data_IF_476101741982
#
_entry.id   IF_476101741982
#
_cell.length_a   1.000
_cell.length_b   1.000
_cell.length_c   1.000
_cell.angle_alpha   90.00
_cell.angle_beta   90.00
_cell.angle_gamma   90.00
#
_symmetry.space_group_name_H-M   'P 1'
#
loop_
_entity.id
_entity.type
_entity.pdbx_description
1 polymer ?
#
# COMPACT_ATOMS: atom_id res chain seq x y z
N UNK A 1 -19.07 -32.26 10.44
CA UNK A 1 -18.45 -30.37 9.59
C UNK A 1 -16.92 -30.58 10.02
N UNK A 2 -16.47 -30.93 11.02
CA UNK A 2 -14.98 -30.57 11.67
C UNK A 2 -14.42 -30.93 10.72
N UNK A 3 -14.35 -32.30 10.50
CA UNK A 3 -13.60 -33.20 9.85
C UNK A 3 -12.99 -32.65 8.49
N UNK A 4 -14.92 -32.12 8.04
CA UNK A 4 -14.22 -31.66 6.73
C UNK A 4 -13.76 -30.52 6.73
N UNK A 5 -13.77 -29.40 7.80
CA UNK A 5 -12.83 -28.07 7.91
C UNK A 5 -11.64 -28.36 8.18
N UNK A 6 -10.90 -29.50 8.55
CA UNK A 6 -9.64 -30.38 8.78
C UNK A 6 -9.36 -30.76 7.76
N UNK A 7 -10.19 -31.56 6.92
CA UNK A 7 -9.36 -31.95 5.57
C UNK A 7 -8.46 -30.70 4.47
N UNK A 8 -9.65 -29.69 4.20
CA UNK A 8 -9.47 -28.89 3.41
C UNK A 8 -8.38 -27.60 4.31
N UNK A 9 -8.26 -27.75 5.49
CA UNK A 9 -7.16 -26.83 5.83
C UNK A 9 -5.88 -27.50 5.10
N UNK A 10 -5.72 -28.84 5.81
CA UNK A 10 -4.26 -29.57 5.50
C UNK A 10 -4.35 -29.74 4.11
N UNK A 11 -5.65 -29.59 3.37
CA UNK A 11 -5.00 -29.83 1.68
C UNK A 11 -4.14 -28.09 1.50
N UNK A 12 -4.81 -27.06 1.46
CA UNK A 12 -4.93 -25.57 1.08
C UNK A 12 -2.78 -25.97 1.87
N UNK A 13 -3.00 -26.24 3.09
CA UNK A 13 -1.69 -25.90 3.62
C UNK A 13 -0.34 -26.78 3.34
N UNK A 14 -0.91 -28.35 2.48
CA UNK A 14 -0.19 -29.23 1.85
C UNK A 14 0.42 -28.69 0.15
N UNK A 15 -0.74 -28.09 -0.29
CA UNK A 15 -0.45 -27.65 -1.16
C UNK A 15 0.28 -25.85 -1.35
N UNK A 16 0.09 -24.87 -0.03
CA UNK A 16 1.18 -23.80 0.29
C UNK A 16 2.44 -24.16 0.11
N UNK A 17 2.57 -25.33 1.30
CA UNK A 17 4.12 -25.68 1.44
C UNK A 17 4.69 -26.27 -0.03
N UNK A 18 4.05 -26.88 -1.08
CA UNK A 18 4.30 -27.51 -1.98
C UNK A 18 4.62 -26.43 -2.80
N UNK A 19 3.84 -25.91 -2.96
CA UNK A 19 4.21 -24.39 -4.08
C UNK A 19 5.80 -23.98 -3.47
N UNK A 20 5.26 -23.38 -1.88
CA UNK A 20 6.53 -22.74 -1.69
C UNK A 20 7.80 -23.77 -1.41
N UNK A 21 7.83 -24.91 -1.27
CA UNK A 21 8.71 -25.87 -1.74
C UNK A 21 9.59 -25.69 -3.36
N UNK A 22 8.55 -25.79 -4.24
CA UNK A 22 8.83 -25.73 -5.64
C UNK A 22 9.85 -24.51 -6.09
N UNK A 23 9.23 -23.51 -5.80
CA UNK A 23 9.76 -21.92 -5.96
C UNK A 23 10.80 -21.75 -5.31
N UNK A 24 11.32 -22.46 -3.58
CA UNK A 24 12.58 -22.40 -2.96
C UNK A 24 13.54 -23.27 -3.57
N UNK A 25 13.25 -24.34 -4.22
CA UNK A 25 14.15 -25.37 -4.72
C UNK A 25 14.70 -24.90 -5.57
N UNK A 26 13.53 -24.88 -6.74
CA UNK A 26 13.73 -24.14 -8.22
C UNK A 26 14.62 -23.00 -7.69
N UNK A 27 14.18 -22.00 -7.33
CA UNK A 27 15.08 -20.98 -7.41
C UNK A 27 16.50 -21.23 -6.72
N UNK A 28 16.81 -21.97 -5.66
CA UNK A 28 18.14 -22.41 -5.32
C UNK A 28 18.82 -22.87 -6.24
N UNK A 29 17.85 -23.89 -7.09
CA UNK A 29 19.01 -25.07 -7.84
C UNK A 29 19.44 -24.23 -9.25
N UNK A 30 18.69 -22.99 -9.61
CA UNK A 30 18.52 -22.37 -10.64
C UNK A 30 19.70 -21.04 -10.10
N UNK A 31 19.91 -20.52 -9.58
CA UNK A 31 20.71 -19.39 -8.49
C UNK A 31 21.78 -19.83 -9.38
N UNK A 32 22.50 -18.74 -10.35
CA UNK A 32 23.87 -18.77 -10.94
C UNK A 32 24.48 -16.94 -10.36
N UNK A 33 25.15 -17.06 -10.16
CA UNK A 33 26.16 -15.64 -9.91
C UNK A 33 25.68 -14.52 -11.44
N UNK A 34 25.82 -14.96 -12.33
CA UNK A 34 25.17 -14.27 -13.70
C UNK A 34 23.64 -13.70 -12.91
N UNK A 35 22.99 -14.23 -12.39
CA UNK A 35 21.61 -13.59 -11.84
C UNK A 35 21.65 -12.16 -11.30
N UNK A 36 22.76 -11.97 -10.53
CA UNK A 36 23.36 -11.46 -9.81
C UNK A 36 23.42 -9.76 -10.04
N UNK A 37 23.64 -10.03 -11.76
CA UNK A 37 24.26 -9.35 -12.26
C UNK A 37 23.38 -7.74 -13.04
N UNK A 38 24.06 -6.47 -12.26
CA UNK A 38 23.22 -5.77 -12.62
C UNK A 38 23.42 -5.48 -14.96
N UNK A 39 22.45 -4.92 -15.39
CA UNK A 39 22.51 -4.80 -16.82
C UNK A 39 22.10 -6.23 -17.46
N UNK A 40 21.86 -7.06 -16.91
CA UNK A 40 21.29 -8.32 -17.94
C UNK A 40 20.25 -8.47 -18.50
N UNK A 41 19.29 -8.09 -19.65
CA UNK A 41 17.96 -8.64 -19.31
C UNK A 41 17.60 -9.61 -18.52
N UNK A 42 16.51 -9.34 -17.84
CA UNK A 42 16.15 -10.89 -16.79
C UNK A 42 16.82 -10.91 -15.92
N UNK A 43 17.76 -10.28 -15.14
CA UNK A 43 18.80 -10.27 -14.29
C UNK A 43 17.80 -9.96 -12.94
N UNK A 44 17.99 -10.63 -11.59
CA UNK A 44 17.32 -10.16 -10.30
C UNK A 44 18.12 -8.96 -9.88
N UNK A 45 18.94 -9.07 -10.47
CA UNK A 45 19.55 -7.56 -9.75
C UNK A 45 18.63 -6.18 -10.20
N UNK A 46 18.09 -6.35 -11.60
CA UNK A 46 18.02 -5.20 -12.20
C UNK A 46 16.16 -4.83 -11.51
N UNK A 47 15.73 -6.48 -11.38
CA UNK A 47 14.29 -6.33 -11.00
C UNK A 47 14.20 -6.19 -9.25
N UNK A 48 15.13 -6.09 -8.67
CA UNK A 48 15.07 -5.85 -7.23
C UNK A 48 15.10 -4.14 -7.61
N UNK A 49 16.39 -3.84 -8.63
CA UNK A 49 16.40 -1.92 -8.21
C UNK A 49 15.35 -1.34 -8.55
N UNK A 50 14.69 -2.28 -9.69
CA UNK A 50 13.08 -1.35 -10.18
C UNK A 50 11.80 -1.56 -9.60
N UNK A 51 11.98 -2.57 -7.85
CA UNK A 51 11.04 -2.84 -6.96
C UNK A 51 11.55 -1.99 -6.21
N UNK A 52 12.69 -1.17 -5.72
CA UNK A 52 12.93 -0.57 -4.72
C UNK A 52 12.44 1.25 -5.01
N UNK A 53 13.27 1.04 -6.76
CA UNK A 53 12.72 2.29 -6.88
C UNK A 53 10.98 2.75 -7.18
N UNK A 54 10.22 1.89 -7.72
CA UNK A 54 8.74 1.97 -7.72
C UNK A 54 7.83 2.12 -6.60
N UNK A 55 8.46 1.49 -5.54
CA UNK A 55 8.32 1.37 -3.99
C UNK A 55 8.80 2.54 -3.51
N UNK A 56 9.75 3.18 -3.61
CA UNK A 56 10.15 4.68 -2.97
C UNK A 56 9.59 5.62 -3.63
N UNK A 57 9.70 5.70 -5.13
CA UNK A 57 8.40 6.65 -5.52
C UNK A 57 7.02 6.70 -5.31
N UNK A 58 6.33 5.65 -4.76
CA UNK A 58 5.23 5.68 -4.31
C UNK A 58 4.61 6.00 -3.40
N UNK A 59 5.77 5.58 -2.56
CA UNK A 59 5.21 5.96 -1.12
C UNK A 59 5.60 7.40 -0.72
N UNK A 60 6.34 8.05 -1.57
CA UNK A 60 6.95 9.40 -1.76
C UNK A 60 5.60 10.38 -2.01
N UNK A 61 5.24 9.87 -2.64
CA UNK A 61 3.67 10.66 -2.60
C UNK A 61 2.57 9.96 -2.16
N UNK A 62 2.73 9.14 -2.09
CA UNK A 62 1.52 8.47 -1.09
C UNK A 62 1.36 8.52 0.19
N UNK A 63 2.82 8.47 1.09
CA UNK A 63 2.95 9.02 2.64
C UNK A 63 2.53 10.20 2.85
N UNK A 64 3.22 11.32 2.00
CA UNK A 64 2.90 12.73 2.79
C UNK A 64 1.17 13.20 2.30
N UNK A 65 1.06 12.81 0.99
CA UNK A 65 -1.01 13.02 1.03
C UNK A 65 -1.83 12.18 1.96
N UNK A 66 -1.31 10.98 2.26
CA UNK A 66 -1.96 9.92 3.06
C UNK A 66 -2.01 10.12 4.40
N UNK A 67 -0.98 11.17 5.11
CA UNK A 67 -1.07 11.21 6.10
C UNK A 67 -1.94 12.65 6.89
N UNK A 68 -1.22 13.66 5.81
CA UNK A 68 -1.72 14.94 5.76
C UNK A 68 -3.30 14.49 5.75
N UNK A 69 -4.14 13.78 5.00
CA UNK A 69 -5.27 13.30 4.82
C UNK A 69 -5.71 12.75 6.11
N UNK A 70 -5.07 12.28 6.52
CA UNK A 70 -5.56 11.46 7.68
C UNK A 70 -5.74 12.11 9.02
N UNK A 71 -4.45 12.76 9.46
CA UNK A 71 -4.16 13.66 10.57
C UNK A 71 -5.80 15.09 10.09
N UNK A 72 -5.96 15.45 9.13
CA UNK A 72 -7.40 16.30 8.76
C UNK A 72 -8.34 15.56 8.96
N UNK A 73 -8.80 14.08 8.47
CA UNK A 73 -10.05 14.12 9.27
C UNK A 73 -10.02 13.11 10.53
N UNK A 74 -8.83 13.06 11.21
CA UNK A 74 -8.98 13.25 12.93
C UNK A 74 -9.40 14.27 13.46
N UNK A 75 -8.65 15.44 13.28
CA UNK A 75 -8.30 16.19 14.36
C UNK A 75 -9.08 17.73 13.71
N UNK A 76 -9.65 17.56 11.89
CA UNK A 76 -9.57 19.32 11.89
C UNK A 76 -10.91 18.83 11.29
N UNK A 77 -11.46 17.83 10.54
CA UNK A 77 -12.47 17.20 10.06
C UNK A 77 -13.79 17.41 10.81
N UNK A 78 -14.91 18.76 10.74
CA UNK A 78 -15.80 18.75 11.05
C UNK A 78 -16.74 17.78 11.19
N UNK A 79 -17.70 17.36 12.00
CA UNK A 79 -18.75 16.49 11.15
C UNK A 79 -19.77 17.17 10.49
N UNK A 80 -19.86 16.74 8.73
CA UNK A 80 -20.29 17.44 7.52
C UNK A 80 -20.47 16.66 6.28
N UNK A 81 -21.37 17.27 5.22
CA UNK A 81 -21.15 16.83 4.23
C UNK A 81 -20.21 16.34 3.59
N UNK A 82 -19.08 17.70 3.24
CA UNK A 82 -17.96 17.36 2.58
C UNK A 82 -17.12 15.95 3.51
N UNK A 83 -17.21 15.86 4.95
CA UNK A 83 -16.18 14.90 5.24
C UNK A 83 -16.89 12.92 5.17
N UNK A 84 -18.22 13.41 4.77
CA UNK A 84 -18.69 12.20 4.70
C UNK A 84 -18.64 11.54 3.15
N UNK A 85 -18.35 13.17 2.41
CA UNK A 85 -18.36 12.66 1.06
C UNK A 85 -16.82 12.52 0.80
N UNK A 86 -15.73 12.49 1.91
CA UNK A 86 -14.59 12.52 1.74
C UNK A 86 -14.04 11.22 1.97
N UNK A 87 -15.30 10.65 2.83
CA UNK A 87 -14.82 8.79 3.95
C UNK A 87 -15.00 8.43 2.83
N UNK A 88 -16.41 8.56 2.06
CA UNK A 88 -16.92 7.34 1.40
C UNK A 88 -16.33 7.26 0.12
N UNK A 89 -15.45 8.52 -0.51
CA UNK A 89 -13.96 8.18 -1.35
C UNK A 89 -13.26 7.65 -1.10
N UNK A 90 -12.22 7.64 0.07
CA UNK A 90 -11.72 6.56 0.74
C UNK A 90 -11.92 5.73 0.85
N UNK A 91 -13.38 5.14 1.28
CA UNK A 91 -14.18 3.88 1.25
C UNK A 91 -14.00 2.74 0.02
N UNK A 92 -14.26 3.60 -0.94
CA UNK A 92 -14.73 3.11 -2.19
C UNK A 92 -13.60 2.91 -3.21
N UNK A 93 -12.75 3.80 -3.31
CA UNK A 93 -10.84 3.52 -3.38
C UNK A 93 -10.71 2.29 -2.79
N UNK A 94 -10.42 2.02 -1.51
CA UNK A 94 -10.23 1.13 -0.84
C UNK A 94 -11.09 -0.22 -0.45
N UNK A 95 -12.28 -0.42 -1.61
CA UNK A 95 -12.87 -1.26 -1.94
C UNK A 95 -13.18 -2.23 -3.61
N UNK A 96 -12.36 -1.01 -4.19
CA UNK A 96 -11.84 -1.20 -5.43
C UNK A 96 -10.84 -2.71 -5.88
N UNK A 97 -10.93 -3.79 -6.26
CA UNK A 97 -10.12 -4.83 -6.56
C UNK A 97 -8.85 -3.80 -7.42
N UNK A 98 -7.74 -4.49 -7.34
CA UNK A 98 -6.38 -4.15 -7.47
C UNK A 98 -6.35 -3.99 -8.66
N UNK A 99 -6.91 -5.00 -9.76
CA UNK A 99 -6.44 -4.95 -11.53
C UNK A 99 -7.51 -3.59 -11.75
N UNK A 100 -9.19 -3.73 -11.13
CA UNK A 100 -9.19 -2.13 -11.72
C UNK A 100 -8.46 -0.84 -11.34
N UNK A 101 -8.08 -0.77 -10.50
CA UNK A 101 -6.97 0.32 -9.89
C UNK A 101 -6.01 0.20 -10.81
N UNK A 102 -5.08 -0.83 -11.06
CA UNK A 102 -3.97 -1.07 -12.65
C UNK A 102 -4.38 -0.58 -13.54
N UNK A 103 -5.62 -0.96 -14.11
CA UNK A 103 -6.21 -0.74 -15.35
C UNK A 103 -6.43 0.95 -15.96
N UNK A 104 -6.77 1.58 -14.53
CA UNK A 104 -7.20 2.70 -14.17
C UNK A 104 -5.94 3.58 -14.52
N UNK A 105 -4.93 3.33 -14.07
CA UNK A 105 -3.68 3.75 -13.82
C UNK A 105 -2.93 3.30 -15.60
N UNK A 106 -3.70 2.20 -16.02
CA UNK A 106 -2.76 2.11 -17.40
C UNK A 106 -3.38 3.51 -18.41
N UNK A 107 -4.58 3.29 -18.43
CA UNK A 107 -5.35 4.17 -18.98
C UNK A 107 -5.36 5.49 -18.95
N UNK A 108 -4.97 6.00 -17.38
CA UNK A 108 -5.01 7.52 -17.14
C UNK A 108 -3.35 7.47 -17.33
N UNK A 109 -2.49 7.03 -17.43
CA UNK A 109 -0.79 7.32 -17.31
C UNK A 109 -0.57 7.00 -18.65
N UNK A 110 -0.62 5.96 -18.80
CA UNK A 110 0.11 5.35 -20.35
C UNK A 110 -0.60 5.97 -21.53
N UNK A 111 -2.05 6.23 -21.29
CA UNK A 111 -2.52 6.14 -22.45
C UNK A 111 -2.81 8.02 -22.58
N UNK A 112 -3.77 8.18 -21.40
CA UNK A 112 -4.18 9.85 -21.39
C UNK A 112 -2.95 10.40 -21.49
N UNK A 113 -2.06 10.72 -20.39
CA UNK A 113 -0.52 11.51 -20.05
C UNK A 113 0.14 10.78 -21.24
N UNK A 114 0.71 9.74 -22.04
CA UNK A 114 1.12 9.52 -22.58
C UNK A 114 2.60 8.57 -22.21
N UNK A 115 3.04 8.74 -21.36
CA UNK A 115 3.71 8.60 -20.19
C UNK A 115 4.74 6.68 -20.70
N UNK A 116 4.24 5.96 -21.65
CA UNK A 116 4.57 5.75 -21.88
C UNK A 116 4.50 3.75 -20.74
N UNK A 117 5.42 3.18 -21.38
CA UNK A 117 5.71 1.68 -20.38
C UNK A 117 6.66 1.84 -19.62
N UNK A 118 6.33 3.10 -18.50
CA UNK A 118 7.62 3.84 -17.34
C UNK A 118 7.28 3.04 -15.86
N UNK A 119 8.35 3.16 -15.47
CA UNK A 119 8.69 2.56 -13.93
C UNK A 119 7.39 3.90 -13.40
N UNK A 120 7.32 5.04 -13.27
CA UNK A 120 6.75 6.24 -12.86
C UNK A 120 5.36 6.10 -12.77
N UNK A 121 5.10 5.85 -14.20
CA UNK A 121 3.20 5.45 -14.24
C UNK A 121 2.97 4.49 -13.38
N UNK A 122 3.67 3.22 -13.40
CA UNK A 122 3.69 2.22 -12.08
C UNK A 122 3.46 2.63 -10.96
N UNK A 123 4.47 3.38 -10.74
CA UNK A 123 4.73 4.00 -9.18
C UNK A 123 3.45 4.59 -8.86
N UNK A 124 2.72 6.06 -9.55
CA UNK A 124 1.82 6.76 -9.76
C UNK A 124 0.45 5.71 -9.49
N UNK A 125 0.69 4.51 -10.57
CA UNK A 125 -1.05 3.81 -9.88
C UNK A 125 -1.17 2.82 -8.96
N UNK A 126 0.70 3.21 -8.19
CA UNK A 126 0.30 2.31 -7.12
C UNK A 126 -0.11 2.98 -5.83
N UNK A 127 0.16 4.42 -5.87
CA UNK A 127 0.10 5.78 -4.87
C UNK A 127 -1.29 5.34 -4.57
N UNK A 128 -1.67 5.50 -5.76
CA UNK A 128 -3.42 5.74 -5.76
C UNK A 128 -4.08 4.65 -4.88
N UNK A 129 -3.44 4.01 -5.20
CA UNK A 129 -4.50 2.12 -4.34
C UNK A 129 -3.46 2.35 -2.61
N UNK A 130 -2.54 2.76 -2.52
CA UNK A 130 -2.10 3.05 -1.15
C UNK A 130 -2.28 4.19 -0.45
N UNK A 131 -2.82 5.52 -0.80
CA UNK A 131 -3.43 6.24 -0.34
C UNK A 131 -4.60 6.15 0.82
N UNK A 132 -5.32 5.54 0.32
CA UNK A 132 -6.33 5.46 1.03
C UNK A 132 -6.05 4.35 2.38
N UNK A 133 -5.46 3.20 2.00
CA UNK A 133 -4.95 2.86 3.35
C UNK A 133 -4.18 3.77 4.32
N UNK A 134 -3.15 4.45 3.91
CA UNK A 134 -2.25 5.36 4.55
C UNK A 134 -3.20 6.09 5.60
N UNK A 135 -3.90 7.04 4.62
CA UNK A 135 -5.14 7.62 5.08
C UNK A 135 -5.53 7.17 6.42
N UNK A 136 -6.43 5.72 6.01
CA UNK A 136 -7.21 5.42 7.31
C UNK A 136 -6.34 4.63 8.74
N UNK A 137 -5.24 4.10 8.48
CA UNK A 137 -4.33 3.71 9.25
C UNK A 137 -3.81 5.02 9.85
N UNK A 138 -3.27 6.04 9.61
CA UNK A 138 -2.52 7.49 9.80
C UNK A 138 -3.88 7.95 11.12
N UNK A 139 -5.68 8.20 10.61
CA UNK A 139 -6.99 8.46 10.92
C UNK A 139 -7.00 7.13 11.90
N UNK A 140 -7.01 6.16 11.48
CA UNK A 140 -7.07 5.56 13.42
C UNK A 140 -6.33 5.20 14.44
N UNK A 141 -4.99 5.87 13.77
CA UNK A 141 -4.11 5.74 14.65
C UNK A 141 -4.30 6.85 16.03
N UNK A 142 -4.23 7.91 14.73
CA UNK A 142 -4.55 9.34 16.10
C UNK A 142 -5.82 8.86 16.73
N UNK A 143 -7.07 8.19 16.18
CA UNK A 143 -8.05 8.42 17.00
C UNK A 143 -8.03 6.90 18.08
N UNK A 144 -7.13 6.13 18.30
CA UNK A 144 -6.75 5.39 19.33
C UNK A 144 -5.49 6.15 20.29
N UNK A 145 -5.36 6.91 20.33
CA UNK A 145 -4.88 7.91 21.24
C UNK A 145 -5.81 8.32 22.42
N UNK A 146 -5.84 7.44 23.87
CA UNK A 146 -6.06 7.84 25.25
C UNK A 146 -6.34 9.68 24.79
N UNK A 147 -7.69 9.93 24.53
CA UNK A 147 -7.56 11.75 24.84
C UNK A 147 -6.87 12.23 25.99
N UNK A 148 -6.63 11.89 27.07
CA UNK A 148 -5.48 12.32 27.93
C UNK A 148 -4.53 12.39 27.45
N UNK A 149 -3.98 12.46 26.89
CA UNK A 149 -2.87 12.77 26.30
C UNK A 149 -3.07 14.32 25.14
N UNK A 150 -3.75 14.39 24.77
CA UNK A 150 -4.02 16.15 24.04
C UNK A 150 -4.64 17.03 24.98
N UNK A 151 -5.34 16.23 26.02
CA UNK A 151 -5.69 17.24 27.27
C UNK A 151 -3.96 17.37 27.87
N UNK A 152 -3.22 16.65 28.22
CA UNK A 152 -2.17 16.71 29.00
C UNK A 152 -1.64 18.02 28.35
N UNK A 153 -1.31 17.75 27.10
CA UNK A 153 -0.14 18.73 26.27
C UNK A 153 -1.14 20.23 25.87
N UNK A 154 -2.11 20.22 26.11
CA UNK A 154 -2.90 21.43 26.09
C UNK A 154 -3.02 22.12 27.28
N UNK A 155 -3.17 21.40 28.71
CA UNK A 155 -3.13 22.20 29.98
C UNK A 155 -1.25 22.33 30.34
N UNK A 156 -0.49 21.57 28.84
CA UNK A 156 0.94 22.82 29.08
C UNK A 156 1.14 23.71 28.39
N UNK A 157 0.49 24.15 27.79
CA UNK A 157 0.42 25.12 27.08
C UNK A 157 0.41 25.23 25.48
N UNK A 158 0.58 23.40 25.15
CA UNK A 158 1.04 23.21 23.84
C UNK A 158 -0.59 23.99 23.00
N UNK A 159 -0.16 24.48 21.60
CA UNK A 159 -1.44 24.65 21.09
C UNK A 159 -1.89 23.73 20.23
N UNK A 160 -2.68 23.47 19.91
CA UNK A 160 -2.99 22.28 18.78
C UNK A 160 -2.27 21.68 17.62
N UNK A 161 -1.33 22.49 16.99
CA UNK A 161 -0.62 21.67 16.07
C UNK A 161 0.39 21.46 16.82
N UNK A 162 1.14 21.48 17.87
CA UNK A 162 2.03 21.33 19.11
C UNK A 162 1.75 20.03 20.05
N UNK A 163 0.56 20.00 19.62
CA UNK A 163 0.31 18.83 20.52
C UNK A 163 -0.33 17.21 19.80
#
# INVERSE_FOLDING_TARGET
MTVIFYLVAIFFFALLIGLAGKVIIGGLMGATPEMFRFARKGSIGNQLFNTIYLVFISLLVSVPLGVCAGIYLAMYAKQGKMTKFLRMCIETLSSLPSIVVGLFGYLVFLVFFGMGKSLMAGALSVSILTLPLITTTTEDAIKGLPAGYFQASLGLGATKWQS
#
